data_IF_885312042157
#
_entry.id   IF_885312042157
#
_cell.length_a   1.000
_cell.length_b   1.000
_cell.length_c   1.000
_cell.angle_alpha   90.00
_cell.angle_beta   90.00
_cell.angle_gamma   90.00
#
_symmetry.space_group_name_H-M   'P 1'
#
loop_
_entity.id
_entity.type
_entity.pdbx_description
1 polymer ?
#
# COMPACT_ATOMS: atom_id res chain seq x y z
N UNK A 1 27.50 14.73 6.85
CA UNK A 1 26.78 13.24 6.05
C UNK A 1 25.76 13.57 5.66
N UNK A 2 25.00 13.80 4.44
CA UNK A 2 23.61 13.92 4.33
C UNK A 2 22.57 12.63 4.41
N UNK A 3 22.01 12.79 5.54
CA UNK A 3 21.58 11.53 6.18
C UNK A 3 19.93 11.03 4.94
N UNK A 4 19.88 11.80 3.85
CA UNK A 4 19.06 11.75 2.67
C UNK A 4 20.14 10.89 1.50
N UNK A 5 21.70 10.96 1.81
CA UNK A 5 22.11 10.33 0.55
C UNK A 5 21.67 9.38 0.36
N UNK A 6 21.39 7.98 0.93
CA UNK A 6 21.39 6.96 0.29
C UNK A 6 19.53 6.79 -0.18
N UNK A 7 18.97 6.96 0.90
CA UNK A 7 17.54 7.46 0.22
C UNK A 7 17.34 7.89 -1.11
N UNK A 8 17.70 8.99 -1.44
CA UNK A 8 17.87 9.76 -2.58
C UNK A 8 18.53 8.94 -3.35
N UNK A 9 19.25 8.27 -3.69
CA UNK A 9 19.93 7.52 -4.83
C UNK A 9 19.08 6.36 -4.44
N UNK A 10 18.22 5.87 -4.09
CA UNK A 10 17.18 4.21 -3.85
C UNK A 10 15.76 4.63 -4.37
N UNK A 11 15.29 6.29 -4.20
CA UNK A 11 13.87 6.26 -4.40
C UNK A 11 12.90 6.06 -6.00
N UNK A 12 13.78 6.30 -6.60
CA UNK A 12 13.44 6.54 -8.03
C UNK A 12 13.38 4.95 -8.81
N UNK A 13 12.07 4.34 -9.10
CA UNK A 13 11.71 3.36 -9.71
C UNK A 13 11.96 3.49 -11.15
N UNK A 14 12.29 3.03 -12.13
CA UNK A 14 11.79 3.27 -13.50
C UNK A 14 10.98 2.23 -13.81
N UNK A 15 10.33 3.15 -15.08
CA UNK A 15 9.00 2.80 -15.25
C UNK A 15 9.06 0.85 -15.63
N UNK A 16 10.36 0.63 -16.45
CA UNK A 16 10.60 -0.40 -16.94
C UNK A 16 10.45 -1.20 -16.11
N UNK A 17 10.86 -1.09 -14.77
CA UNK A 17 10.61 -1.79 -12.84
C UNK A 17 9.36 -2.34 -12.69
N UNK A 18 8.41 -1.34 -13.13
CA UNK A 18 7.30 -1.29 -12.40
C UNK A 18 6.14 -2.13 -13.12
N UNK A 19 5.40 -3.01 -12.54
CA UNK A 19 4.65 -4.07 -12.84
C UNK A 19 3.28 -3.58 -12.34
N UNK A 20 2.09 -2.87 -13.36
CA UNK A 20 0.77 -2.60 -12.40
C UNK A 20 0.15 -3.92 -12.22
N UNK A 21 -0.86 -4.15 -11.07
CA UNK A 21 -1.33 -5.21 -11.07
C UNK A 21 -2.80 -4.68 -11.27
N UNK A 22 -3.16 -5.95 -12.11
CA UNK A 22 -4.55 -5.09 -13.18
C UNK A 22 -5.83 -6.53 -12.69
N UNK A 23 -5.35 -7.05 -11.89
CA UNK A 23 -6.51 -8.42 -10.85
C UNK A 23 -6.54 -8.45 -9.31
N UNK A 24 -7.24 -8.89 -8.95
CA UNK A 24 -7.03 -9.40 -7.46
C UNK A 24 -7.45 -7.84 -6.24
N UNK A 25 -7.04 -8.43 -5.41
CA UNK A 25 -7.11 -7.53 -3.88
C UNK A 25 -6.64 -6.70 -4.27
N UNK A 26 -5.41 -6.64 -5.04
CA UNK A 26 -3.97 -5.03 -4.83
C UNK A 26 -4.51 -4.35 -6.13
N UNK A 27 -5.42 -5.04 -7.35
CA UNK A 27 -5.56 -4.09 -8.43
C UNK A 27 -5.55 -2.71 -8.23
N UNK A 28 -4.51 -1.92 -9.37
CA UNK A 28 -4.66 -0.69 -8.87
C UNK A 28 -3.37 -0.70 -8.51
N UNK A 29 -2.39 -1.17 -7.89
CA UNK A 29 -1.44 -1.27 -7.11
C UNK A 29 -0.20 -1.31 -8.27
N UNK A 30 1.08 -1.10 -7.66
CA UNK A 30 2.53 -1.24 -8.34
C UNK A 30 2.69 -1.89 -7.89
N UNK A 31 3.51 -3.26 -8.32
CA UNK A 31 4.37 -4.23 -7.71
C UNK A 31 5.71 -3.31 -8.83
N UNK A 32 7.05 -3.68 -7.72
CA UNK A 32 8.25 -3.52 -8.14
C UNK A 32 8.77 -5.03 -8.93
N UNK A 33 9.38 -5.22 -9.78
CA UNK A 33 10.29 -6.14 -10.05
C UNK A 33 11.71 -6.38 -9.11
N UNK A 34 11.54 -7.59 -8.30
CA UNK A 34 12.33 -7.97 -7.34
C UNK A 34 14.08 -7.69 -7.69
N UNK A 35 13.84 -8.24 -9.42
CA UNK A 35 15.74 -7.95 -10.07
C UNK A 35 16.23 -6.83 -10.00
N UNK A 36 15.35 -5.64 -10.18
CA UNK A 36 15.65 -4.03 -10.29
C UNK A 36 15.83 -4.04 -8.63
N UNK A 37 15.32 -4.74 -7.68
CA UNK A 37 16.00 -4.04 -6.34
C UNK A 37 17.18 -4.74 -6.32
N UNK A 38 17.65 -5.63 -6.97
CA UNK A 38 18.89 -6.61 -6.63
C UNK A 38 19.84 -5.57 -6.98
N UNK A 39 19.54 -5.80 -8.71
CA UNK A 39 20.49 -4.63 -9.24
C UNK A 39 20.59 -3.15 -8.71
N UNK A 40 19.68 -2.52 -8.35
CA UNK A 40 20.01 -1.03 -7.66
C UNK A 40 21.43 -1.07 -6.25
N UNK A 41 20.81 -2.11 -5.38
CA UNK A 41 21.52 -2.68 -4.35
C UNK A 41 22.94 -2.74 -4.80
N UNK A 42 22.92 -3.52 -5.57
CA UNK A 42 24.62 -3.85 -6.23
C UNK A 42 25.22 -2.64 -6.83
N UNK A 43 24.29 -2.13 -7.70
CA UNK A 43 24.82 -0.36 -8.05
C UNK A 43 25.46 0.50 -7.10
N UNK A 44 24.58 0.39 -6.04
CA UNK A 44 25.10 1.59 -4.62
C UNK A 44 26.40 0.65 -3.94
N UNK A 45 25.99 -0.25 -3.59
CA UNK A 45 26.75 -1.26 -2.30
C UNK A 45 27.99 -1.83 -3.19
N UNK A 46 27.84 -2.07 -4.44
CA UNK A 46 28.88 -3.64 -4.89
C UNK A 46 27.87 -4.67 -4.87
N UNK A 47 28.73 -5.69 -5.68
CA UNK A 47 28.48 -7.44 -5.67
C UNK A 47 27.72 -7.98 -4.03
N UNK A 48 26.84 -8.46 -4.32
CA UNK A 48 26.29 -9.22 -3.40
C UNK A 48 27.53 -10.28 -2.59
N UNK A 49 27.44 -10.54 -1.75
CA UNK A 49 28.67 -11.01 -0.89
C UNK A 49 29.36 -10.06 -0.82
N UNK A 50 30.10 -9.09 -1.16
CA UNK A 50 31.17 -8.36 -0.70
C UNK A 50 30.52 -6.97 -0.21
N UNK A 51 29.80 -5.93 -1.03
CA UNK A 51 28.85 -4.89 -0.96
C UNK A 51 27.78 -4.92 -0.18
N UNK A 52 26.86 -5.99 0.00
CA UNK A 52 26.00 -6.35 0.45
C UNK A 52 25.53 -7.94 1.01
N UNK A 53 24.84 -7.53 1.92
CA UNK A 53 24.51 -9.82 1.72
C UNK A 53 23.39 -9.45 2.40
N UNK A 54 22.36 -11.10 2.83
CA UNK A 54 21.98 -11.37 3.92
C UNK A 54 22.09 -12.52 4.39
N UNK A 55 21.52 -12.15 5.54
CA UNK A 55 21.57 -13.73 6.80
C UNK A 55 20.26 -14.25 6.85
N UNK A 56 19.68 -15.33 6.63
CA UNK A 56 18.25 -15.83 6.94
C UNK A 56 18.86 -16.53 8.58
N UNK A 57 17.64 -15.52 8.81
CA UNK A 57 17.59 -15.48 10.59
C UNK A 57 16.79 -16.57 11.10
N UNK A 58 15.42 -17.33 10.42
CA UNK A 58 14.53 -18.17 10.24
C UNK A 58 14.05 -18.39 8.97
N UNK A 59 13.04 -19.85 9.03
CA UNK A 59 12.66 -19.98 7.80
C UNK A 59 10.79 -21.10 8.95
N UNK A 60 10.32 -20.69 8.66
CA UNK A 60 9.27 -21.22 9.01
C UNK A 60 7.44 -21.58 8.21
N UNK A 61 7.05 -22.07 8.68
CA UNK A 61 5.63 -22.58 7.43
C UNK A 61 4.49 -21.88 8.70
N UNK A 62 3.75 -21.07 8.42
CA UNK A 62 2.52 -20.99 9.19
C UNK A 62 0.95 -21.26 8.89
N UNK A 63 -0.10 -21.32 9.20
CA UNK A 63 -1.36 -21.67 8.73
C UNK A 63 -2.23 -22.44 9.45
N UNK A 64 -3.01 -22.74 8.43
CA UNK A 64 -4.27 -24.13 9.03
C UNK A 64 -5.09 -24.62 7.39
N UNK A 65 -5.15 -25.80 7.80
CA UNK A 65 -5.65 -26.44 6.63
C UNK A 65 -5.31 -26.61 5.59
N UNK A 66 -5.68 -26.23 4.64
CA UNK A 66 -5.58 -26.24 2.89
C UNK A 66 -4.73 -24.76 2.68
N UNK A 67 -4.37 -24.06 3.57
CA UNK A 67 -3.75 -22.39 3.79
C UNK A 67 -2.73 -22.42 4.04
N UNK A 68 -1.47 -22.34 3.61
CA UNK A 68 -0.15 -22.76 4.70
C UNK A 68 0.70 -22.04 3.56
N UNK A 69 1.36 -21.02 4.17
CA UNK A 69 2.50 -20.26 4.06
C UNK A 69 3.98 -20.24 4.72
N UNK A 70 4.62 -20.07 3.62
CA UNK A 70 6.16 -20.06 4.27
C UNK A 70 6.75 -18.73 4.25
N UNK A 71 7.53 -18.37 5.42
CA UNK A 71 8.01 -17.88 5.85
C UNK A 71 9.30 -17.46 6.13
N UNK A 72 9.79 -15.86 5.72
CA UNK A 72 11.61 -15.88 5.87
C UNK A 72 11.77 -14.54 6.11
N UNK A 73 12.51 -15.04 7.30
CA UNK A 73 13.20 -13.75 8.04
C UNK A 73 14.69 -13.72 7.69
N UNK A 74 15.09 -12.15 7.35
CA UNK A 74 16.30 -12.00 6.95
C UNK A 74 16.87 -10.23 7.80
N UNK A 75 18.39 -10.56 7.62
CA UNK A 75 19.07 -9.80 8.38
C UNK A 75 19.95 -9.15 7.12
N UNK A 76 19.78 -7.75 6.51
CA UNK A 76 20.46 -6.92 5.13
C UNK A 76 21.39 -6.39 5.66
N UNK A 77 22.68 -6.68 5.25
CA UNK A 77 23.94 -5.80 5.59
C UNK A 77 24.54 -5.48 4.37
N UNK A 78 25.00 -4.00 4.44
CA UNK A 78 25.71 -3.54 3.50
C UNK A 78 26.94 -2.64 3.77
N UNK A 79 28.04 -2.34 3.04
CA UNK A 79 28.95 -1.78 3.13
C UNK A 79 28.97 -0.20 2.66
N UNK A 80 29.13 0.83 3.10
CA UNK A 80 28.76 2.31 3.05
C UNK A 80 29.85 3.12 3.72
N UNK A 81 30.67 3.98 2.72
CA UNK A 81 31.88 4.88 3.49
C UNK A 81 32.87 3.93 4.70
N UNK A 82 33.80 2.88 3.90
CA UNK A 82 34.35 2.33 4.20
C UNK A 82 33.50 1.36 6.18
N UNK A 83 32.26 1.36 6.23
CA UNK A 83 31.82 0.72 7.36
C UNK A 83 30.78 -0.23 7.20
N UNK A 84 30.40 -1.10 7.87
CA UNK A 84 29.44 -2.53 8.18
C UNK A 84 28.27 -1.25 8.93
N UNK A 85 26.74 -1.80 7.79
CA UNK A 85 25.79 -1.49 8.41
C UNK A 85 25.55 -2.21 9.54
N UNK A 86 24.71 -1.60 10.78
CA UNK A 86 23.83 -2.57 11.47
C UNK A 86 22.89 -3.28 10.41
N UNK A 87 22.24 -3.97 11.07
CA UNK A 87 21.04 -5.06 10.52
C UNK A 87 19.53 -4.58 10.16
N UNK A 88 19.07 -4.26 8.52
CA UNK A 88 18.13 -4.02 8.07
C UNK A 88 17.52 -5.43 8.15
N UNK A 89 16.47 -5.58 8.99
CA UNK A 89 15.48 -6.87 9.18
C UNK A 89 14.33 -6.61 8.15
N UNK A 90 13.92 -8.03 7.48
CA UNK A 90 12.88 -8.17 6.29
C UNK A 90 12.56 -9.62 6.93
N UNK A 91 11.37 -9.49 6.79
CA UNK A 91 10.06 -10.85 6.82
C UNK A 91 9.70 -11.14 5.56
N UNK A 92 10.18 -11.83 4.48
CA UNK A 92 9.31 -12.24 3.67
C UNK A 92 7.79 -13.45 3.65
N UNK A 93 6.96 -13.28 3.11
CA UNK A 93 6.00 -14.76 3.06
C UNK A 93 5.27 -15.52 1.49
N UNK A 94 5.32 -16.37 1.19
CA UNK A 94 5.12 -16.75 -0.18
C UNK A 94 3.98 -18.31 -0.07
N UNK A 95 2.91 -18.50 -0.80
CA UNK A 95 2.24 -19.62 -0.26
C UNK A 95 2.84 -20.86 -0.97
N UNK A 96 2.27 -21.77 0.29
CA UNK A 96 3.02 -23.29 0.34
C UNK A 96 2.11 -24.33 -0.48
N UNK A 97 0.91 -24.16 0.35
CA UNK A 97 -0.09 -25.00 0.15
C UNK A 97 -1.42 -23.75 -0.30
N UNK A 98 -2.08 -23.73 -1.60
CA UNK A 98 -3.34 -23.10 -1.08
C UNK A 98 -4.41 -23.37 -2.20
N UNK A 99 -5.47 -23.60 -1.74
CA UNK A 99 -6.82 -24.40 -2.92
C UNK A 99 -7.00 -23.27 -3.77
N UNK A 100 -7.32 -24.00 -4.88
CA UNK A 100 -7.28 -23.21 -6.50
C UNK A 100 -7.99 -23.82 -7.16
N UNK A 101 -8.93 -23.08 -8.13
CA UNK A 101 -10.54 -24.45 -8.58
C UNK A 101 -9.80 -25.47 -9.32
N UNK A 102 -8.62 -25.71 -9.42
CA UNK A 102 -8.66 -27.34 -9.33
C UNK A 102 -8.23 -28.12 -8.43
N UNK A 103 -8.35 -27.32 -7.27
CA UNK A 103 -7.89 -28.86 -5.92
C UNK A 103 -6.69 -27.67 -5.27
N UNK A 104 -6.01 -28.57 -4.37
CA UNK A 104 -4.77 -28.54 -3.54
C UNK A 104 -3.54 -27.89 -4.42
N UNK A 105 -2.81 -26.81 -4.41
CA UNK A 105 -1.50 -26.78 -4.96
C UNK A 105 -0.65 -26.40 -4.12
N UNK A 106 0.35 -27.48 -4.45
CA UNK A 106 1.62 -26.93 -3.28
C UNK A 106 3.26 -26.48 -4.24
N UNK A 107 3.93 -25.71 -3.41
CA UNK A 107 4.72 -24.78 -4.04
C UNK A 107 6.26 -25.66 -3.68
N UNK A 108 6.59 -25.78 -4.41
CA UNK A 108 8.33 -26.04 -4.40
C UNK A 108 9.00 -24.87 -3.96
N UNK A 109 8.99 -23.83 -4.52
CA UNK A 109 9.54 -22.40 -4.36
C UNK A 109 8.94 -21.55 -3.51
N UNK A 110 8.48 -22.14 -2.33
CA UNK A 110 7.63 -21.02 -1.46
C UNK A 110 8.74 -19.99 -1.06
N UNK A 111 9.76 -21.01 -0.42
CA UNK A 111 10.56 -20.65 0.40
C UNK A 111 11.36 -19.33 0.05
N UNK A 112 11.77 -19.73 -1.57
CA UNK A 112 13.04 -19.09 -2.83
C UNK A 112 11.51 -17.65 -2.72
N UNK A 113 10.77 -17.62 -2.89
CA UNK A 113 9.79 -16.49 -3.71
C UNK A 113 9.86 -15.87 -2.05
N UNK A 114 9.20 -16.22 -0.63
CA UNK A 114 9.38 -15.38 0.17
C UNK A 114 10.98 -15.01 0.93
N UNK A 115 12.22 -15.52 0.52
CA UNK A 115 13.82 -15.02 0.64
C UNK A 115 13.49 -13.52 -0.33
N UNK A 116 12.87 -13.64 -1.33
CA UNK A 116 12.91 -12.47 -2.27
C UNK A 116 12.21 -11.67 -2.00
N UNK A 117 11.02 -12.17 -1.24
CA UNK A 117 10.32 -11.13 -0.63
C UNK A 117 11.09 -10.26 0.81
N UNK A 118 11.54 -11.03 1.54
CA UNK A 118 12.24 -10.34 2.52
C UNK A 118 13.40 -9.56 2.08
N UNK A 119 13.66 -9.87 0.95
CA UNK A 119 14.63 -8.76 0.59
C UNK A 119 14.45 -7.65 0.13
N UNK A 120 13.34 -7.61 -0.81
CA UNK A 120 12.52 -6.59 -1.22
C UNK A 120 11.48 -5.76 0.23
N UNK A 121 11.41 -6.31 1.46
CA UNK A 121 11.17 -5.59 2.86
C UNK A 121 12.16 -4.88 3.08
N UNK A 122 13.27 -5.77 3.31
CA UNK A 122 14.66 -4.57 3.91
C UNK A 122 15.24 -3.54 3.22
N UNK A 123 14.82 -3.57 1.41
CA UNK A 123 15.30 -2.67 0.77
C UNK A 123 13.96 -1.56 0.91
N UNK A 124 12.75 -2.09 0.90
CA UNK A 124 12.49 -0.52 1.18
C UNK A 124 12.22 0.29 2.47
N UNK A 125 12.82 -0.31 4.28
CA UNK A 125 13.81 0.47 4.84
C UNK A 125 14.76 1.61 3.94
N UNK A 126 15.47 1.03 3.20
CA UNK A 126 16.74 2.00 2.74
C UNK A 126 16.06 2.85 1.53
N UNK A 127 14.88 3.03 1.14
CA UNK A 127 14.16 4.01 0.26
C UNK A 127 13.71 2.76 -0.97
N UNK A 128 14.44 2.07 -1.25
CA UNK A 128 14.15 1.53 -2.43
C UNK A 128 13.09 1.53 -3.37
N UNK A 129 12.99 2.11 -4.22
CA UNK A 129 11.10 2.44 -4.64
C UNK A 129 10.70 3.28 -4.10
N UNK A 130 10.81 3.94 -2.88
CA UNK A 130 9.89 4.55 -2.16
C UNK A 130 8.87 5.75 -2.92
N UNK A 131 9.13 6.29 -4.33
CA UNK A 131 8.06 7.18 -4.58
C UNK A 131 7.27 6.55 -5.04
N UNK A 132 7.02 5.19 -5.65
CA UNK A 132 6.25 4.64 -6.09
C UNK A 132 5.57 4.13 -4.78
N UNK A 133 5.55 4.26 -3.60
CA UNK A 133 4.73 3.82 -2.32
C UNK A 133 4.22 5.15 -1.79
N UNK A 134 4.76 6.41 -2.04
CA UNK A 134 5.05 7.88 -2.25
C UNK A 134 3.54 8.47 -2.72
N UNK A 135 3.72 8.21 -3.95
CA UNK A 135 2.71 8.40 -5.01
C UNK A 135 1.19 8.02 -4.29
N UNK A 136 1.37 7.13 -4.31
CA UNK A 136 -0.22 6.07 -3.69
C UNK A 136 -0.40 6.47 -2.52
N UNK A 137 -0.71 7.39 -2.20
CA UNK A 137 -1.20 7.87 -0.87
C UNK A 137 -2.60 6.71 -0.52
N UNK A 138 -2.72 5.00 -0.32
CA UNK A 138 -3.31 4.89 0.24
C UNK A 138 -3.36 4.22 1.58
N UNK A 139 -3.96 5.04 2.32
CA UNK A 139 -4.11 4.71 3.75
C UNK A 139 -5.02 3.63 3.53
N UNK A 140 -4.63 2.91 4.58
CA UNK A 140 -5.51 1.35 5.14
C UNK A 140 -6.83 1.85 5.01
N UNK A 141 -7.00 2.74 5.45
CA UNK A 141 -8.79 3.58 6.03
C UNK A 141 -9.28 3.96 4.31
N UNK A 142 -7.99 3.90 2.97
CA UNK A 142 -8.94 4.45 1.68
C UNK A 142 -9.96 3.18 1.44
N UNK A 143 -11.27 3.31 0.91
CA UNK A 143 -12.09 2.03 0.50
C UNK A 143 -11.79 2.31 -1.15
N UNK A 144 -11.58 0.82 -1.76
CA UNK A 144 -10.91 0.73 -2.92
C UNK A 144 -11.75 1.95 -4.57
N UNK A 145 -13.05 2.27 -3.89
CA UNK A 145 -14.46 3.00 -4.95
C UNK A 145 -13.32 4.27 -5.32
N UNK A 146 -12.76 5.09 -4.44
CA UNK A 146 -12.38 6.36 -4.57
C UNK A 146 -11.24 6.23 -5.80
N UNK A 147 -11.69 7.42 -7.05
CA UNK A 147 -10.70 6.80 -7.90
C UNK A 147 -9.28 8.26 -7.26
N UNK A 148 -8.21 8.00 -7.82
CA UNK A 148 -7.45 8.38 -7.08
C UNK A 148 -7.20 10.42 -7.53
N UNK A 149 -7.06 11.08 -6.44
CA UNK A 149 -7.59 12.20 -6.93
C UNK A 149 -5.90 13.26 -6.63
N UNK A 150 -5.88 13.38 -7.84
CA UNK A 150 -4.97 14.49 -8.64
C UNK A 150 -4.35 15.80 -7.39
N UNK A 151 -3.34 15.32 -7.00
CA UNK A 151 -2.74 16.40 -5.81
C UNK A 151 -2.38 17.73 -6.38
N UNK A 152 -3.67 18.47 -6.64
CA UNK A 152 -3.08 19.77 -6.37
C UNK A 152 -2.10 20.46 -6.07
N UNK A 153 -1.23 20.75 -6.24
CA UNK A 153 -0.17 21.33 -5.22
C UNK A 153 -1.13 22.62 -4.15
N UNK A 154 -0.69 22.03 -3.12
CA UNK A 154 -1.17 22.80 -1.75
C UNK A 154 0.25 23.92 -1.47
N UNK A 155 -0.41 24.87 -1.86
CA UNK A 155 0.30 26.65 -1.99
C UNK A 155 -0.19 26.60 -0.28
N UNK A 156 1.12 26.69 0.42
CA UNK A 156 1.20 27.21 1.60
C UNK A 156 0.98 28.41 1.95
N UNK A 157 -0.62 28.61 2.45
CA UNK A 157 -1.48 29.65 2.99
C UNK A 157 -1.13 30.12 4.52
N UNK A 158 -0.52 31.33 5.09
CA UNK A 158 -0.51 31.16 6.78
C UNK A 158 -1.53 30.83 7.65
N UNK A 159 -1.37 30.71 8.31
CA UNK A 159 -1.59 30.27 9.60
C UNK A 159 -2.67 31.70 9.96
N UNK A 160 -4.75 31.82 10.40
CA UNK A 160 -4.95 33.13 10.62
C UNK A 160 -5.96 32.32 11.95
N UNK A 161 -6.12 32.90 12.79
CA UNK A 161 -6.10 32.37 14.38
C UNK A 161 -7.82 32.07 13.86
N UNK A 162 -8.16 30.89 14.61
CA UNK A 162 -9.73 30.17 15.30
C UNK A 162 -10.52 31.52 15.93
N UNK A 163 -11.90 31.17 15.66
CA UNK A 163 -12.91 31.72 15.89
C UNK A 163 -13.94 32.38 15.05
N UNK A 164 -14.92 31.18 14.94
CA UNK A 164 -16.42 31.64 14.85
C UNK A 164 -17.35 30.24 14.85
N UNK A 165 -18.36 30.20 15.32
CA UNK A 165 -19.33 29.15 15.16
C UNK A 165 -19.95 29.08 13.84
N UNK A 166 -19.76 27.71 13.26
CA UNK A 166 -20.79 28.03 12.23
C UNK A 166 -22.06 27.30 12.31
N UNK A 167 -22.90 28.03 12.16
CA UNK A 167 -24.42 27.54 12.26
C UNK A 167 -24.41 26.67 11.27
N UNK A 168 -25.07 25.25 11.93
CA UNK A 168 -24.73 23.94 11.31
C UNK A 168 -26.34 23.81 11.03
N UNK A 169 -26.89 24.00 9.16
CA UNK A 169 -27.84 23.50 8.64
C UNK A 169 -27.65 22.01 9.09
N UNK A 170 -28.42 21.02 10.30
CA UNK A 170 -28.79 19.94 9.95
C UNK A 170 -29.83 19.38 8.81
N UNK A 171 -29.55 19.16 7.86
CA UNK A 171 -30.71 18.75 6.63
C UNK A 171 -31.53 17.87 7.07
N UNK A 172 -33.20 17.98 6.61
CA UNK A 172 -33.83 16.77 7.54
C UNK A 172 -34.49 16.35 6.14
N UNK A 173 -35.03 14.99 6.39
CA UNK A 173 -36.04 14.23 5.64
C UNK A 173 -37.16 15.05 5.42
N UNK A 174 -37.54 15.39 3.79
CA UNK A 174 -38.86 16.13 3.84
C UNK A 174 -39.78 15.68 3.75
N UNK A 175 -40.17 13.83 3.95
CA UNK A 175 -41.17 12.85 4.42
C UNK A 175 -41.64 13.00 5.79
N UNK A 176 -40.68 12.75 6.62
CA UNK A 176 -41.04 12.12 7.65
C UNK A 176 -39.69 13.27 8.88
N UNK A 177 -39.26 14.28 8.73
CA UNK A 177 -38.45 15.58 9.11
C UNK A 177 -37.60 14.80 10.03
N UNK A 178 -37.36 13.61 10.26
CA UNK A 178 -35.81 12.81 11.18
C UNK A 178 -34.73 14.13 10.42
N UNK A 179 -33.61 13.89 10.95
CA UNK A 179 -32.31 14.55 10.55
C UNK A 179 -31.62 13.51 9.94
N UNK A 180 -31.00 13.96 8.66
CA UNK A 180 -29.75 13.40 7.79
C UNK A 180 -28.89 13.47 7.72
N UNK A 181 -28.04 12.73 8.09
CA UNK A 181 -26.38 13.48 7.65
C UNK A 181 -26.48 13.50 6.05
N UNK A 182 -25.15 14.77 5.74
CA UNK A 182 -24.93 14.94 4.23
C UNK A 182 -24.86 13.80 3.35
N UNK A 183 -24.35 12.89 4.01
CA UNK A 183 -24.35 12.08 2.48
C UNK A 183 -25.52 11.38 2.74
N UNK A 184 -26.52 11.13 3.59
CA UNK A 184 -27.77 10.69 3.27
C UNK A 184 -28.64 11.85 2.22
N UNK A 185 -28.43 13.17 2.40
CA UNK A 185 -28.66 14.63 2.13
C UNK A 185 -28.42 14.52 0.28
N UNK A 186 -27.17 14.20 -0.11
CA UNK A 186 -26.58 14.46 -1.02
C UNK A 186 -27.16 13.33 -1.91
N UNK A 187 -27.00 11.85 -1.77
CA UNK A 187 -27.32 10.46 -2.01
C UNK A 187 -28.80 10.80 -2.71
N UNK A 188 -29.20 11.49 -1.43
CA UNK A 188 -31.32 11.01 -1.73
C UNK A 188 -31.55 12.60 -3.13
N UNK A 189 -30.57 13.41 -2.69
CA UNK A 189 -30.99 14.92 -3.98
C UNK A 189 -30.72 14.44 -5.16
N UNK A 190 -29.87 13.55 -4.77
CA UNK A 190 -29.23 13.32 -6.58
C UNK A 190 -29.61 12.12 -7.12
N UNK A 191 -30.56 11.08 -6.21
CA UNK A 191 -31.12 10.15 -7.15
C UNK A 191 -33.00 10.12 -7.05
N UNK A 192 -33.07 11.34 -6.28
CA UNK A 192 -34.83 11.12 -6.07
C UNK A 192 -35.15 12.75 -5.74
N UNK A 193 -34.38 13.55 -6.10
CA UNK A 193 -34.36 15.12 -6.24
C UNK A 193 -34.45 16.19 -5.00
N UNK A 194 -35.08 14.90 -4.09
CA UNK A 194 -35.35 15.91 -2.50
C UNK A 194 -34.69 14.87 -1.53
N UNK A 195 -34.46 15.55 -0.76
CA UNK A 195 -33.84 14.99 0.26
C UNK A 195 -34.52 14.18 1.51
N UNK A 196 -34.19 12.81 1.53
CA UNK A 196 -34.88 11.72 1.98
C UNK A 196 -34.20 10.84 3.03
N UNK A 197 -34.52 10.29 3.78
CA UNK A 197 -33.87 9.56 4.80
C UNK A 197 -33.79 7.99 3.98
N UNK A 198 -32.93 6.97 4.31
CA UNK A 198 -32.67 5.53 3.65
C UNK A 198 -34.39 4.84 3.82
N UNK A 199 -35.59 4.77 5.03
CA UNK A 199 -36.54 4.57 4.95
C UNK A 199 -37.84 5.04 4.37
N UNK A 200 -37.63 6.41 4.01
CA UNK A 200 -38.46 7.21 2.94
C UNK A 200 -37.88 7.06 1.37
N UNK A 201 -36.81 6.91 1.30
CA UNK A 201 -36.37 6.45 -0.29
C UNK A 201 -37.05 5.38 -1.07
N UNK A 202 -37.39 4.25 0.43
CA UNK A 202 -38.09 3.21 -0.37
C UNK A 202 -39.35 3.46 -0.93
N UNK A 203 -39.88 4.48 -0.61
CA UNK A 203 -41.47 4.81 -1.30
C UNK A 203 -41.17 5.66 -2.43
N UNK A 204 -40.30 5.84 -3.13
CA UNK A 204 -39.80 6.89 -4.01
C UNK A 204 -39.43 6.54 -5.39
N UNK A 205 -39.48 6.75 -6.82
CA UNK A 205 -39.40 6.31 -8.21
C UNK A 205 -37.80 7.28 -7.64
N UNK A 206 -36.82 6.65 -8.52
CA UNK A 206 -35.74 7.13 -8.31
C UNK A 206 -35.70 7.85 -10.02
N UNK A 207 -35.06 9.17 -10.05
CA UNK A 207 -34.95 9.92 -10.95
C UNK A 207 -33.60 9.58 -11.76
N UNK A 208 -34.10 8.80 -13.50
CA UNK A 208 -33.21 8.52 -14.46
C UNK A 208 -31.76 9.35 -14.74
#
# INVERSE_FOLDING_TARGET
MDNLELYNKFRVCPEAAKNPITAGRLKGFTDINPMWRIKVLTEVFGACGIGWWNKITDKRMEGQGNEIRAFVDIELYYKWNGEVSQPVVGTGGASFLTNEKNGAYTSDECYKMALTDAISVAAKALGVGADVYWDKDRDKYTTIDEPPQTRQERKATPEAPSDAPSDGFIPTCKDCGKNISDAEHDYSVKYYGIPLCRACQKGHERIK
#
